data_IF_461319044467
#
_entry.id   IF_461319044467
#
_cell.length_a   1.000
_cell.length_b   1.000
_cell.length_c   1.000
_cell.angle_alpha   90.00
_cell.angle_beta   90.00
_cell.angle_gamma   90.00
#
_symmetry.space_group_name_H-M   'P 1'
#
loop_
_entity.id
_entity.type
_entity.pdbx_description
1 polymer ?
#
# COMPACT_ATOMS: atom_id res chain seq x y z
N UNK A 1 5.54 21.29 34.89
CA UNK A 1 4.05 21.46 34.12
C UNK A 1 4.81 20.12 33.17
N UNK A 2 4.68 18.71 33.54
CA UNK A 2 5.12 17.25 32.62
C UNK A 2 4.16 17.99 31.28
N UNK A 3 5.10 18.48 30.11
CA UNK A 3 3.73 18.38 28.40
C UNK A 3 3.45 16.76 28.33
N UNK A 4 1.72 16.62 28.44
CA UNK A 4 1.12 15.38 28.16
C UNK A 4 2.13 14.70 26.55
N UNK A 5 2.91 13.55 27.30
CA UNK A 5 3.21 12.52 26.12
C UNK A 5 1.98 12.37 25.66
N UNK A 6 2.34 12.09 24.00
CA UNK A 6 1.14 11.49 23.14
C UNK A 6 1.68 9.84 22.88
N UNK A 7 0.81 8.96 22.74
CA UNK A 7 1.05 7.39 22.38
C UNK A 7 0.61 7.20 21.06
N UNK A 8 1.47 6.91 20.16
CA UNK A 8 1.25 6.67 18.77
C UNK A 8 1.37 5.53 17.97
N UNK A 9 0.74 5.15 17.30
CA UNK A 9 0.69 3.36 17.07
C UNK A 9 1.12 3.64 15.47
N UNK A 10 2.12 2.92 14.92
CA UNK A 10 2.44 2.68 13.76
C UNK A 10 1.93 1.36 13.52
N UNK A 11 0.74 1.19 12.34
CA UNK A 11 0.90 -0.23 12.11
C UNK A 11 1.31 -0.76 10.61
N UNK A 12 2.22 -0.61 10.46
CA UNK A 12 3.36 -1.07 8.62
C UNK A 12 4.16 -2.49 9.17
N UNK A 13 3.99 -3.27 8.16
CA UNK A 13 4.85 -4.31 7.92
C UNK A 13 6.45 -4.26 8.18
N UNK A 14 7.27 -3.72 8.70
CA UNK A 14 8.58 -3.73 8.72
C UNK A 14 9.46 -4.61 7.51
N UNK A 15 8.85 -5.32 7.29
CA UNK A 15 9.78 -6.40 6.22
C UNK A 15 9.45 -5.62 4.86
N UNK A 16 8.47 -5.24 4.57
CA UNK A 16 8.96 -4.43 3.47
C UNK A 16 9.41 -3.00 3.06
N UNK A 17 10.29 -2.89 1.99
CA UNK A 17 10.99 -1.86 1.77
C UNK A 17 9.86 -0.47 2.11
N UNK A 18 9.08 -0.13 1.34
CA UNK A 18 8.35 0.61 1.21
C UNK A 18 7.60 1.57 2.72
N UNK A 19 7.23 0.36 3.44
CA UNK A 19 6.48 0.52 4.75
C UNK A 19 7.79 1.31 6.05
N UNK A 20 8.95 0.57 5.76
CA UNK A 20 10.10 1.27 6.40
C UNK A 20 10.84 2.60 5.94
N UNK A 21 10.33 2.97 4.66
CA UNK A 21 10.91 4.35 4.59
C UNK A 21 9.29 5.71 4.74
N UNK A 22 8.06 4.73 5.22
CA UNK A 22 7.19 5.51 5.54
C UNK A 22 7.23 5.72 6.83
N UNK A 23 7.88 5.02 7.79
CA UNK A 23 8.14 4.81 9.24
C UNK A 23 9.63 5.69 9.19
N UNK A 24 10.67 5.56 8.65
CA UNK A 24 11.19 6.52 8.29
C UNK A 24 10.90 8.10 8.57
N UNK A 25 10.27 8.45 7.56
CA UNK A 25 9.75 9.61 7.34
C UNK A 25 8.67 10.10 8.46
N UNK A 26 7.81 9.10 9.00
CA UNK A 26 7.73 9.81 10.69
C UNK A 26 8.42 10.00 11.65
N UNK A 27 9.77 9.39 11.74
CA UNK A 27 10.96 9.37 12.20
C UNK A 27 11.56 10.90 12.28
N UNK A 28 11.70 11.22 10.92
CA UNK A 28 12.18 12.42 10.52
C UNK A 28 11.26 13.71 10.97
N UNK A 29 9.97 13.03 10.75
CA UNK A 29 8.73 14.84 11.21
C UNK A 29 8.82 14.67 13.09
N UNK A 30 9.37 13.53 13.80
CA UNK A 30 9.27 13.93 15.23
C UNK A 30 10.86 14.44 15.96
N UNK A 31 11.98 14.46 14.83
CA UNK A 31 13.13 14.59 14.82
C UNK A 31 13.19 16.74 14.41
N UNK A 32 12.46 16.81 13.48
CA UNK A 32 12.43 17.97 12.97
C UNK A 32 11.46 19.21 14.30
N UNK A 33 10.19 18.78 14.33
CA UNK A 33 8.96 19.15 15.19
C UNK A 33 9.08 19.10 16.92
N UNK A 34 10.11 17.89 17.36
CA UNK A 34 10.71 18.29 18.68
C UNK A 34 9.31 18.07 19.14
N UNK A 35 8.45 17.39 19.10
CA UNK A 35 7.58 16.57 19.34
C UNK A 35 7.39 14.99 20.44
N UNK A 36 6.89 15.90 21.76
CA UNK A 36 6.82 15.04 22.57
C UNK A 36 6.04 13.56 22.50
N UNK A 37 6.34 12.63 21.85
CA UNK A 37 5.27 11.41 21.21
C UNK A 37 6.30 10.54 21.40
N UNK A 38 5.53 8.84 21.81
CA UNK A 38 5.76 7.78 22.38
C UNK A 38 5.40 6.64 20.98
N UNK A 39 6.04 6.52 20.03
CA UNK A 39 5.84 5.64 18.72
C UNK A 39 6.19 4.45 19.40
N UNK A 40 5.17 3.58 19.04
CA UNK A 40 5.19 2.02 19.39
C UNK A 40 4.79 1.75 17.64
N UNK A 41 5.36 0.85 17.18
CA UNK A 41 5.72 0.19 16.08
C UNK A 41 4.94 -1.07 16.20
N UNK A 42 3.64 -2.16 15.53
CA UNK A 42 3.46 -3.24 15.92
C UNK A 42 2.69 -3.86 14.17
N UNK A 43 4.19 -4.99 14.51
CA UNK A 43 4.02 -5.75 13.04
C UNK A 43 2.52 -6.91 13.48
N UNK A 44 2.34 -7.73 14.23
CA UNK A 44 1.54 -8.53 14.71
C UNK A 44 0.07 -8.02 15.37
N UNK A 45 -0.54 -7.29 14.86
CA UNK A 45 -1.38 -6.93 15.21
C UNK A 45 -2.90 -8.05 14.78
N UNK A 46 -2.60 -8.98 14.57
CA UNK A 46 -3.78 -10.18 13.65
C UNK A 46 -3.43 -10.97 15.01
N UNK A 47 -3.00 -11.02 15.45
CA UNK A 47 -2.97 -11.86 16.64
C UNK A 47 -3.55 -11.37 18.25
N UNK A 48 -3.78 -9.96 18.20
CA UNK A 48 -4.66 -9.43 19.02
C UNK A 48 -5.73 -8.56 19.17
N UNK A 49 -6.89 -9.21 18.17
CA UNK A 49 -7.99 -8.32 17.93
C UNK A 49 -8.24 -7.62 18.88
N UNK A 50 -8.86 -8.47 19.62
CA UNK A 50 -10.10 -8.21 21.13
C UNK A 50 -9.91 -7.33 21.83
N UNK A 51 -8.49 -7.09 22.06
CA UNK A 51 -8.57 -5.12 22.72
C UNK A 51 -7.67 -4.24 22.43
N UNK A 52 -7.89 -4.66 20.60
CA UNK A 52 -7.59 -2.91 19.83
C UNK A 52 -7.33 -2.03 20.16
N UNK A 53 -8.59 -1.35 21.08
CA UNK A 53 -8.93 0.08 21.45
C UNK A 53 -8.21 0.55 22.30
N UNK A 54 -7.47 -0.55 23.65
CA UNK A 54 -6.71 -0.47 24.50
C UNK A 54 -5.37 -0.05 24.46
N UNK A 55 -5.02 -0.39 23.35
CA UNK A 55 -3.34 -0.48 22.83
C UNK A 55 -2.52 0.53 21.68
N UNK A 56 -4.30 0.70 20.72
CA UNK A 56 -4.34 2.04 19.64
C UNK A 56 -3.64 3.26 20.74
N UNK A 57 -3.68 3.62 21.33
CA UNK A 57 -2.95 4.91 22.28
C UNK A 57 -4.10 6.13 22.09
N UNK A 58 -3.14 7.63 21.78
CA UNK A 58 -3.39 8.50 21.80
C UNK A 58 -3.88 9.05 19.71
N UNK A 59 -3.14 8.02 19.17
CA UNK A 59 -3.27 8.40 17.79
C UNK A 59 -2.60 7.26 16.73
N UNK A 60 -2.98 7.00 15.53
CA UNK A 60 -2.74 6.23 14.76
C UNK A 60 -2.49 6.60 13.28
N UNK A 61 -1.18 6.01 13.32
CA UNK A 61 -0.84 6.09 11.66
C UNK A 61 -0.52 4.34 11.01
N UNK A 62 -1.27 4.18 9.62
CA UNK A 62 -1.52 2.42 9.23
C UNK A 62 -1.44 2.26 7.84
N UNK A 63 -0.97 1.63 7.34
CA UNK A 63 -1.48 0.53 5.93
C UNK A 63 -2.66 0.52 5.43
N UNK A 64 -3.22 1.59 4.94
CA UNK A 64 -4.36 1.18 4.25
C UNK A 64 -4.32 0.27 3.11
N UNK A 65 -3.41 0.11 2.86
CA UNK A 65 -3.05 -1.22 1.03
C UNK A 65 -4.00 -2.86 1.93
N UNK A 66 -3.59 -2.94 2.78
CA UNK A 66 -4.04 -4.00 3.98
C UNK A 66 -5.98 -3.75 4.43
N UNK A 67 -6.25 -4.59 3.55
CA UNK A 67 -7.73 -5.18 3.93
C UNK A 67 -8.13 -5.20 5.69
N UNK A 68 -7.39 -5.64 6.20
CA UNK A 68 -7.45 -6.19 7.50
C UNK A 68 -7.50 -4.94 8.46
N UNK A 69 -6.23 -4.26 8.20
CA UNK A 69 -6.51 -2.85 8.87
C UNK A 69 -7.46 -1.91 8.92
N UNK A 70 -7.59 -1.59 7.18
CA UNK A 70 -9.06 -0.99 6.98
C UNK A 70 -10.31 -1.51 8.12
N UNK A 71 -10.53 -2.69 8.38
CA UNK A 71 -11.42 -3.36 8.83
C UNK A 71 -11.90 -3.14 10.31
N UNK A 72 -10.43 -3.61 10.67
CA UNK A 72 -9.88 -3.37 12.26
C UNK A 72 -10.05 -2.07 12.48
N UNK A 73 -9.81 -1.08 11.85
CA UNK A 73 -9.69 0.47 12.61
C UNK A 73 -11.10 1.07 12.54
N UNK A 74 -11.87 0.41 11.55
CA UNK A 74 -13.02 0.83 11.32
C UNK A 74 -14.03 1.69 12.56
N UNK A 75 -14.03 1.48 13.41
CA UNK A 75 -14.51 2.28 14.35
C UNK A 75 -13.82 2.42 15.44
N UNK A 76 -12.85 3.14 15.15
CA UNK A 76 -11.61 3.93 16.31
C UNK A 76 -12.07 5.29 16.21
N UNK A 77 -12.07 5.33 17.64
CA UNK A 77 -12.32 6.91 17.88
C UNK A 77 -11.08 7.83 17.75
N UNK A 78 -10.31 7.37 18.27
CA UNK A 78 -8.60 7.91 17.99
C UNK A 78 -8.07 8.72 16.58
N UNK A 79 -8.07 9.67 16.48
CA UNK A 79 -7.24 10.37 15.19
C UNK A 79 -6.69 9.45 14.38
N UNK A 80 -6.96 9.13 13.19
CA UNK A 80 -6.07 7.99 12.29
C UNK A 80 -6.01 9.25 10.76
N UNK A 81 -4.76 8.17 10.74
CA UNK A 81 -3.87 8.85 9.48
C UNK A 81 -3.60 7.43 8.36
N UNK A 82 -4.56 7.28 7.34
CA UNK A 82 -3.72 6.21 6.80
C UNK A 82 -2.87 6.59 5.40
N UNK A 83 -2.38 5.00 4.78
CA UNK A 83 -1.30 5.09 3.71
C UNK A 83 -1.54 4.72 3.25
N UNK A 84 -1.25 4.71 1.81
CA UNK A 84 -1.24 3.43 0.84
C UNK A 84 -1.37 4.11 -0.41
N UNK A 85 -1.86 3.61 -1.79
CA UNK A 85 -1.66 4.20 -2.89
C UNK A 85 -2.96 4.87 -3.15
N UNK A 86 -3.00 5.61 -4.04
CA UNK A 86 -3.88 6.42 -4.61
C UNK A 86 -4.90 5.95 -5.72
N UNK A 87 -6.15 5.90 -5.43
CA UNK A 87 -6.91 5.59 -6.56
C UNK A 87 -7.55 6.75 -7.51
N UNK A 88 -7.36 5.74 -8.63
CA UNK A 88 -8.51 6.88 -9.59
C UNK A 88 -9.96 7.56 -9.58
N UNK A 89 -10.45 6.47 -8.62
CA UNK A 89 -11.88 7.23 -8.72
C UNK A 89 -11.71 7.60 -7.07
N UNK A 90 -12.59 9.16 -6.75
CA UNK A 90 -12.11 9.79 -5.25
C UNK A 90 -13.25 8.89 -4.41
N UNK A 91 -14.38 7.91 -4.76
CA UNK A 91 -15.04 6.93 -4.23
C UNK A 91 -14.36 5.88 -3.81
N UNK A 92 -13.26 5.88 -4.34
CA UNK A 92 -12.66 4.39 -3.63
C UNK A 92 -11.66 4.76 -2.62
N UNK A 93 -11.49 6.14 -2.38
CA UNK A 93 -10.54 6.21 -1.05
C UNK A 93 -11.31 5.91 0.08
N UNK A 94 -10.51 5.48 1.33
CA UNK A 94 -11.18 5.06 2.66
C UNK A 94 -11.83 6.36 2.94
N UNK A 95 -12.92 6.72 4.07
CA UNK A 95 -13.46 8.12 4.72
C UNK A 95 -12.89 8.12 6.17
N UNK A 96 -11.28 8.23 5.72
CA UNK A 96 -9.97 8.52 6.79
C UNK A 96 -9.26 9.97 6.04
N UNK A 97 -8.52 10.41 6.94
CA UNK A 97 -7.74 11.52 6.44
C UNK A 97 -6.29 10.37 5.72
N UNK A 98 -6.12 10.60 4.76
CA UNK A 98 -5.43 9.64 3.80
C UNK A 98 -4.54 10.48 3.10
N UNK A 99 -2.93 9.58 2.96
CA UNK A 99 -1.56 10.26 2.47
C UNK A 99 -1.24 9.13 1.50
N UNK A 100 -1.79 9.32 0.22
CA UNK A 100 -1.25 8.67 -0.66
C UNK A 100 -0.40 8.24 -1.77
N UNK A 101 0.41 7.46 -2.23
CA UNK A 101 1.19 7.60 -3.25
C UNK A 101 0.72 7.49 -4.29
N UNK A 102 1.42 8.27 -5.26
CA UNK A 102 0.53 9.00 -6.85
C UNK A 102 1.08 7.14 -7.77
N UNK A 103 0.03 6.39 -7.81
CA UNK A 103 0.22 5.32 -8.83
C UNK A 103 0.13 5.98 -9.83
N UNK A 104 -0.33 7.35 -10.60
CA UNK A 104 -0.10 7.12 -11.98
C UNK A 104 0.77 8.20 -12.21
N UNK A 105 1.58 9.18 -11.40
CA UNK A 105 3.05 9.36 -11.65
C UNK A 105 3.95 8.60 -11.64
N UNK A 106 3.59 7.33 -10.96
CA UNK A 106 4.79 6.57 -10.63
C UNK A 106 4.95 5.59 -12.06
N UNK A 107 3.46 5.36 -12.63
CA UNK A 107 3.38 4.58 -13.46
C UNK A 107 4.35 5.93 -15.17
N UNK A 108 3.72 6.70 -15.01
CA UNK A 108 3.81 8.34 -15.79
C UNK A 108 5.73 8.39 -15.68
N UNK A 109 6.58 8.08 -14.98
CA UNK A 109 7.46 8.25 -14.65
C UNK A 109 8.24 7.03 -15.36
N UNK A 110 7.89 6.16 -14.80
CA UNK A 110 8.44 4.54 -15.89
C UNK A 110 7.96 4.80 -17.22
N UNK A 111 7.25 4.91 -17.68
CA UNK A 111 7.02 5.23 -18.77
C UNK A 111 7.31 6.13 -19.69
N UNK A 112 7.19 6.95 -19.00
CA UNK A 112 8.58 8.26 -20.19
C UNK A 112 9.98 8.10 -19.75
N UNK A 113 10.18 7.88 -19.06
CA UNK A 113 11.32 7.56 -18.83
C UNK A 113 11.70 6.45 -19.87
N UNK A 114 11.18 5.25 -20.57
CA UNK A 114 11.33 4.53 -21.27
C UNK A 114 11.27 5.01 -22.81
N UNK A 115 10.34 5.92 -22.94
CA UNK A 115 9.90 6.15 -23.94
C UNK A 115 10.83 7.53 -24.49
N UNK A 116 11.53 8.02 -23.56
CA UNK A 116 12.70 8.98 -23.68
C UNK A 116 14.10 8.17 -24.30
N UNK A 117 14.21 6.71 -24.04
CA UNK A 117 14.88 6.19 -24.54
C UNK A 117 14.82 5.51 -26.05
N UNK A 118 13.72 5.95 -26.56
CA UNK A 118 13.37 5.51 -27.81
C UNK A 118 12.48 4.52 -28.35
N UNK A 119 12.08 3.37 -26.98
CA UNK A 119 11.28 2.52 -27.00
C UNK A 119 10.29 3.00 -27.12
N UNK A 120 9.07 2.23 -27.80
CA UNK A 120 8.33 2.59 -28.47
C UNK A 120 6.59 1.29 -28.97
N UNK A 121 7.37 0.31 -27.99
CA UNK A 121 6.59 -1.05 -27.60
C UNK A 121 6.81 -0.96 -26.29
N UNK A 122 5.81 -1.20 -25.43
CA UNK A 122 5.66 -1.21 -23.99
C UNK A 122 4.48 -2.42 -23.59
N UNK A 123 5.21 -2.99 -22.30
CA UNK A 123 4.72 -4.24 -21.78
C UNK A 123 4.54 -3.51 -20.23
N UNK A 124 2.99 -4.22 -19.92
CA UNK A 124 2.85 -3.98 -18.26
C UNK A 124 2.65 -5.35 -17.55
N UNK A 125 3.69 -5.69 -16.48
CA UNK A 125 3.03 -7.26 -16.03
C UNK A 125 2.78 -6.81 -14.58
N UNK A 126 1.37 -7.15 -15.00
CA UNK A 126 0.82 -6.87 -13.10
C UNK A 126 0.38 -7.70 -12.62
N UNK A 127 -0.32 -7.71 -11.38
CA UNK A 127 -1.06 -8.82 -10.58
C UNK A 127 -2.75 -8.79 -10.92
N UNK A 128 -3.13 -10.41 -10.78
CA UNK A 128 -4.32 -10.33 -11.01
C UNK A 128 -5.55 -10.01 -10.00
N UNK A 129 -6.31 -9.47 -10.25
CA UNK A 129 -7.82 -8.83 -8.92
C UNK A 129 -7.39 -9.48 -7.94
N UNK A 130 -7.73 -10.93 -7.75
CA UNK A 130 -7.87 -11.80 -6.91
C UNK A 130 -7.02 -11.62 -5.42
N UNK A 131 -5.75 -11.17 -5.80
CA UNK A 131 -4.48 -10.96 -5.01
C UNK A 131 -4.67 -9.55 -3.80
N UNK A 132 -5.94 -9.05 -3.97
CA UNK A 132 -6.68 -7.85 -3.24
C UNK A 132 -5.88 -6.09 -3.04
N UNK A 133 -4.18 -6.32 -4.00
CA UNK A 133 -4.03 -5.23 -4.04
C UNK A 133 -3.99 -4.63 -4.87
N UNK A 134 -5.26 -3.23 -4.16
CA UNK A 134 -5.68 -2.77 -5.34
C UNK A 134 -4.82 -1.65 -5.70
N UNK A 135 -3.53 -0.84 -5.77
CA UNK A 135 -2.86 -0.34 -6.07
C UNK A 135 -2.07 -0.66 -7.55
N UNK A 136 -2.01 -2.31 -7.42
CA UNK A 136 -1.88 -2.87 -8.93
C UNK A 136 -2.47 -2.45 -9.80
N UNK A 137 -4.06 -2.39 -9.87
CA UNK A 137 -4.72 -2.16 -10.67
C UNK A 137 -4.94 -1.25 -11.24
N UNK A 138 -4.74 0.11 -10.13
CA UNK A 138 -4.69 1.72 -10.25
C UNK A 138 -3.10 1.85 -10.85
N UNK A 139 -2.43 0.91 -11.14
CA UNK A 139 -0.93 1.07 -11.52
C UNK A 139 -1.49 0.45 -12.95
N UNK A 140 -2.16 -0.48 -13.25
CA UNK A 140 -2.67 -1.08 -14.82
C UNK A 140 -3.54 -0.47 -15.22
N UNK A 141 -4.46 0.40 -14.92
CA UNK A 141 -5.04 1.49 -15.39
C UNK A 141 -3.97 2.68 -15.69
N UNK A 142 -3.71 2.96 -14.89
CA UNK A 142 -2.21 4.48 -15.30
C UNK A 142 -1.80 3.66 -16.76
N UNK A 143 -1.37 2.84 -16.43
CA UNK A 143 0.00 2.29 -17.90
C UNK A 143 -1.24 2.16 -19.04
N UNK A 144 -2.42 1.55 -18.86
CA UNK A 144 -3.38 1.97 -20.29
C UNK A 144 -3.44 3.13 -21.09
N UNK A 145 -3.98 4.39 -19.79
CA UNK A 145 -4.52 5.22 -19.96
C UNK A 145 -2.93 6.08 -20.95
N UNK A 146 -1.50 6.16 -20.27
CA UNK A 146 -0.69 6.73 -20.99
C UNK A 146 -0.15 5.90 -22.15
N UNK A 147 -0.57 4.89 -22.51
CA UNK A 147 -0.29 4.03 -23.76
C UNK A 147 -1.18 4.77 -24.94
N UNK A 148 -2.81 4.44 -24.09
CA UNK A 148 -3.50 4.95 -25.45
C UNK A 148 -3.43 6.38 -25.69
N UNK A 149 -3.21 7.41 -24.45
CA UNK A 149 -2.91 8.63 -24.83
C UNK A 149 -2.56 8.99 -25.97
N UNK A 150 -1.18 8.34 -26.45
CA UNK A 150 0.22 8.66 -27.00
C UNK A 150 0.24 7.16 -28.05
N UNK A 151 -0.74 6.64 -28.28
CA UNK A 151 -0.89 6.03 -29.56
C UNK A 151 0.21 4.72 -29.68
N UNK A 152 0.24 4.19 -28.54
CA UNK A 152 1.55 3.46 -28.57
C UNK A 152 0.52 1.92 -28.50
N UNK A 153 1.07 0.57 -28.61
CA UNK A 153 0.37 -0.83 -28.53
C UNK A 153 0.98 -0.80 -27.16
N UNK A 154 -0.01 -1.79 -26.00
CA UNK A 154 0.30 -1.67 -24.91
C UNK A 154 -0.56 -2.89 -24.75
N UNK A 155 0.93 -4.28 -24.55
CA UNK A 155 0.47 -5.40 -23.91
C UNK A 155 0.66 -5.61 -22.45
N UNK A 156 -0.36 -5.93 -21.53
CA UNK A 156 -0.87 -6.27 -20.39
C UNK A 156 -0.75 -7.68 -20.21
N UNK A 157 0.15 -8.38 -19.35
CA UNK A 157 0.19 -9.30 -18.75
C UNK A 157 -0.44 -9.48 -17.17
N UNK A 158 -1.19 -10.13 -16.61
CA UNK A 158 -1.04 -10.37 -15.30
C UNK A 158 -0.77 -11.92 -15.26
N UNK A 159 -0.02 -12.21 -14.12
CA UNK A 159 0.56 -12.72 -13.11
C UNK A 159 -0.16 -14.22 -13.04
N UNK A 160 0.17 -14.69 -12.99
CA UNK A 160 -0.62 -16.34 -11.92
C UNK A 160 -0.46 -16.35 -10.67
N UNK A 161 -1.57 -16.21 -10.14
CA UNK A 161 -1.27 -16.34 -8.50
C UNK A 161 -0.86 -17.69 -8.17
N UNK A 162 0.44 -17.67 -7.58
CA UNK A 162 0.65 -19.25 -7.14
C UNK A 162 -0.12 -19.84 -6.05
N UNK A 163 -1.44 -19.87 -6.26
CA UNK A 163 -1.83 -20.82 -4.60
C UNK A 163 -1.15 -21.80 -4.53
N UNK A 164 -0.44 -21.41 -3.53
CA UNK A 164 0.65 -22.59 -2.36
C UNK A 164 0.30 -23.33 -2.01
N UNK A 165 -0.99 -24.13 -2.45
CA UNK A 165 -1.47 -25.47 -2.39
C UNK A 165 -1.86 -26.16 -3.72
N UNK A 166 -1.62 -25.61 -4.57
CA UNK A 166 -1.66 -26.59 -6.21
C UNK A 166 -0.69 -27.21 -6.60
N UNK A 167 0.32 -27.36 -6.00
CA UNK A 167 1.72 -28.00 -7.17
C UNK A 167 1.83 -29.29 -6.31
N UNK A 168 0.46 -29.98 -5.83
CA UNK A 168 0.77 -31.74 -6.02
C UNK A 168 -0.06 -32.26 -6.97
N UNK A 169 0.19 -32.98 -7.52
CA UNK A 169 -0.25 -34.03 -8.59
C UNK A 169 -0.43 -33.02 -9.78
N UNK A 170 0.70 -33.57 -10.94
CA UNK A 170 0.04 -33.77 -11.98
C UNK A 170 0.64 -35.00 -12.33
N UNK A 171 -0.57 -36.02 -12.60
CA UNK A 171 -0.23 -37.24 -13.36
C UNK A 171 0.75 -37.52 -14.30
N UNK A 172 2.25 -38.19 -14.13
CA UNK A 172 2.46 -38.19 -15.06
C UNK A 172 1.76 -39.40 -16.54
N UNK A 173 2.21 -38.65 -18.22
CA UNK A 173 1.29 -39.55 -19.08
C UNK A 173 2.25 -40.86 -18.84
N UNK A 174 1.39 -41.78 -19.33
CA UNK A 174 1.68 -43.02 -19.40
C UNK A 174 2.68 -43.45 -21.11
N UNK A 175 3.67 -44.10 -20.47
CA UNK A 175 4.37 -44.21 -21.55
C UNK A 175 4.12 -45.63 -22.19
#
# INVERSE_FOLDING_TARGET
MFKKRYRITLLFNANKVYDRQVVEGVGEYLQASQSDWDIFIEEDFRCRIDNIKDWLGDGVIADFDDRNIEQLLRNVQVPLVGVGGSYHREADYPPVHYIATDNHALVEAAFMHLKEKGLNRFAFYGLPVEGGKRWAQEREQAFRQLVAAEQYQGVVYQGMENRAGELAIRPEPPG
#
